data_IF_516201429320
#
_entry.id   IF_516201429320
#
_cell.length_a   1.000
_cell.length_b   1.000
_cell.length_c   1.000
_cell.angle_alpha   90.00
_cell.angle_beta   90.00
_cell.angle_gamma   90.00
#
_symmetry.space_group_name_H-M   'P 1'
#
loop_
_entity.id
_entity.type
_entity.pdbx_description
1 polymer ?
#
# COMPACT_ATOMS: atom_id res chain seq x y z
N UNK A 1 24.69 6.15 -1.86
CA UNK A 1 23.30 7.42 -1.69
C UNK A 1 22.83 6.75 -0.52
N UNK A 2 22.43 7.17 0.80
CA UNK A 2 21.74 6.22 1.39
C UNK A 2 20.21 7.68 1.13
N UNK A 3 19.16 6.58 1.36
CA UNK A 3 18.16 7.30 1.30
C UNK A 3 17.51 7.79 2.50
N UNK A 4 16.67 9.06 2.30
CA UNK A 4 16.36 9.88 3.66
C UNK A 4 15.49 8.81 4.65
N UNK A 5 15.94 9.05 6.19
CA UNK A 5 15.02 8.38 6.87
C UNK A 5 14.00 9.12 7.78
N UNK A 6 13.71 10.30 7.54
CA UNK A 6 13.22 11.04 8.49
C UNK A 6 12.78 12.23 7.21
N UNK A 7 11.98 13.47 8.06
CA UNK A 7 11.12 14.11 6.98
C UNK A 7 12.96 15.58 6.95
N UNK A 8 13.27 15.43 8.22
CA UNK A 8 14.49 16.70 8.33
C UNK A 8 15.93 16.22 6.81
N UNK A 9 16.08 14.64 6.85
CA UNK A 9 17.16 14.57 6.19
C UNK A 9 16.67 14.12 4.58
N UNK A 10 14.78 14.21 4.64
CA UNK A 10 14.17 13.90 3.08
C UNK A 10 14.21 15.96 2.55
N UNK A 11 14.40 17.00 3.61
CA UNK A 11 14.23 18.20 2.67
C UNK A 11 15.78 18.84 2.68
N UNK A 12 16.73 18.51 3.50
CA UNK A 12 18.25 18.23 3.08
C UNK A 12 18.55 17.75 2.03
N UNK A 13 18.16 16.27 1.67
CA UNK A 13 18.22 16.03 0.61
C UNK A 13 17.77 16.60 -0.76
N UNK A 14 16.12 17.19 -0.85
CA UNK A 14 16.01 18.19 -2.11
C UNK A 14 16.36 19.84 -1.93
N UNK A 15 17.13 19.94 -0.86
CA UNK A 15 17.98 21.27 -1.13
C UNK A 15 19.17 20.77 -1.78
N UNK A 16 19.99 19.77 -1.90
CA UNK A 16 20.69 19.66 -2.95
C UNK A 16 20.56 19.13 -4.41
N UNK A 17 20.74 19.95 -5.44
CA UNK A 17 20.03 19.82 -6.93
C UNK A 17 20.97 18.65 -7.29
N UNK A 18 22.15 18.22 -6.82
CA UNK A 18 22.95 16.73 -7.47
C UNK A 18 22.70 15.70 -7.25
N UNK A 19 21.89 16.01 -5.43
CA UNK A 19 21.50 14.22 -4.97
C UNK A 19 20.07 14.24 -6.01
N UNK A 20 19.04 15.13 -6.23
CA UNK A 20 18.10 14.79 -6.72
C UNK A 20 18.33 14.63 -7.87
N UNK A 21 19.25 14.84 -8.78
CA UNK A 21 19.73 14.54 -9.98
C UNK A 21 19.72 13.11 -9.82
N UNK A 22 21.05 12.79 -9.22
CA UNK A 22 22.15 11.19 -8.70
C UNK A 22 20.74 10.77 -8.94
N UNK A 23 19.89 10.75 -7.96
CA UNK A 23 18.71 9.56 -7.78
C UNK A 23 17.43 9.98 -8.54
N UNK A 24 16.66 10.98 -9.45
CA UNK A 24 16.33 10.68 -10.83
C UNK A 24 17.51 9.45 -12.12
N UNK A 25 18.65 9.77 -12.07
CA UNK A 25 19.39 8.94 -13.29
C UNK A 25 19.43 7.21 -12.23
N UNK A 26 19.53 7.38 -11.15
CA UNK A 26 19.59 6.11 -10.23
C UNK A 26 18.54 5.57 -10.41
N UNK A 27 17.14 5.17 -10.86
CA UNK A 27 15.84 5.09 -10.72
C UNK A 27 14.87 5.00 -11.73
N UNK A 28 15.88 5.85 -13.13
CA UNK A 28 15.48 6.37 -14.24
C UNK A 28 14.21 6.73 -14.19
N UNK A 29 13.47 7.40 -12.97
CA UNK A 29 12.55 8.36 -13.49
C UNK A 29 11.77 8.96 -13.76
N UNK A 30 12.75 9.28 -15.06
CA UNK A 30 13.14 10.51 -15.83
C UNK A 30 13.88 10.76 -16.78
N UNK A 31 14.55 9.38 -17.56
CA UNK A 31 15.31 9.20 -18.53
C UNK A 31 14.18 9.39 -20.07
N UNK A 32 13.58 9.93 -20.82
CA UNK A 32 13.38 9.70 -22.23
C UNK A 32 14.16 8.70 -23.09
N UNK A 33 13.42 7.92 -23.46
CA UNK A 33 14.17 7.49 -24.97
C UNK A 33 14.36 8.95 -26.18
N UNK A 34 15.33 9.14 -26.17
CA UNK A 34 15.93 10.50 -26.78
C UNK A 34 17.16 10.64 -27.54
N UNK A 35 16.78 10.75 -28.55
CA UNK A 35 18.04 10.44 -29.66
C UNK A 35 17.94 12.60 -30.06
N UNK A 36 19.46 12.73 -30.19
CA UNK A 36 19.76 14.24 -30.97
C UNK A 36 19.38 13.75 -32.10
N UNK A 37 18.02 14.83 -32.96
CA UNK A 37 18.53 14.66 -34.14
C UNK A 37 19.06 15.56 -34.93
N UNK A 38 20.03 16.28 -34.62
CA UNK A 38 21.24 16.57 -35.21
C UNK A 38 21.84 15.30 -35.81
N UNK A 39 22.36 15.26 -37.11
CA UNK A 39 23.15 14.33 -37.29
C UNK A 39 24.41 13.74 -37.23
N UNK A 40 24.81 14.70 -37.14
CA UNK A 40 26.40 15.03 -36.49
C UNK A 40 26.63 15.02 -34.76
N UNK A 41 25.37 14.53 -34.34
CA UNK A 41 25.05 14.36 -32.48
C UNK A 41 24.50 13.33 -32.38
N UNK A 42 24.67 12.26 -33.27
CA UNK A 42 23.74 10.91 -33.71
C UNK A 42 24.86 10.03 -32.55
N UNK A 43 24.81 9.82 -31.69
CA UNK A 43 25.61 9.40 -30.48
C UNK A 43 25.08 9.23 -29.60
N UNK A 44 24.54 8.15 -28.76
CA UNK A 44 24.10 7.52 -27.74
C UNK A 44 23.58 8.51 -27.00
N UNK A 45 22.42 7.82 -26.07
CA UNK A 45 22.26 8.60 -24.15
C UNK A 45 22.79 9.12 -23.46
N UNK A 46 23.93 9.07 -23.54
CA UNK A 46 25.23 9.52 -22.88
C UNK A 46 25.44 11.18 -23.43
N UNK A 47 25.14 11.61 -24.55
CA UNK A 47 25.48 12.45 -24.78
C UNK A 47 24.85 14.34 -24.63
N UNK A 48 23.61 13.55 -23.38
CA UNK A 48 22.78 14.48 -22.83
C UNK A 48 23.02 14.83 -21.37
N UNK A 49 23.77 16.37 -21.01
CA UNK A 49 23.98 16.62 -19.51
C UNK A 49 22.33 16.98 -19.24
N UNK A 50 22.13 16.46 -18.24
CA UNK A 50 20.92 16.76 -17.39
C UNK A 50 20.87 18.20 -15.70
N UNK A 51 19.80 18.60 -15.98
CA UNK A 51 20.31 19.90 -15.29
C UNK A 51 18.53 20.41 -14.45
N UNK A 52 18.27 20.49 -12.99
CA UNK A 52 17.62 21.04 -12.79
C UNK A 52 17.62 22.77 -13.09
N UNK A 53 16.51 23.07 -13.84
CA UNK A 53 15.85 24.60 -14.47
C UNK A 53 14.85 24.89 -14.24
N UNK A 54 14.78 25.82 -12.85
CA UNK A 54 13.21 26.73 -12.80
C UNK A 54 12.25 25.23 -12.29
N UNK A 55 12.63 24.24 -11.69
CA UNK A 55 12.19 22.88 -11.56
C UNK A 55 11.49 22.19 -12.56
N UNK A 56 12.27 22.11 -13.14
CA UNK A 56 12.11 20.80 -14.38
C UNK A 56 13.34 20.47 -14.82
N UNK A 57 13.57 19.01 -15.48
CA UNK A 57 14.38 18.20 -15.36
C UNK A 57 14.74 18.46 -17.08
N UNK A 58 15.90 18.86 -17.26
CA UNK A 58 16.37 19.19 -19.02
C UNK A 58 17.21 18.17 -19.07
N UNK A 59 17.16 18.09 -20.45
CA UNK A 59 18.17 17.05 -20.99
C UNK A 59 18.79 18.32 -21.82
N UNK A 60 20.50 18.20 -22.25
CA UNK A 60 20.77 19.49 -23.18
C UNK A 60 22.15 18.68 -23.98
N UNK A 61 21.85 18.56 -25.40
CA UNK A 61 23.20 18.35 -25.77
C UNK A 61 24.70 18.33 -25.62
N UNK A 62 25.36 17.87 -25.35
CA UNK A 62 27.14 18.15 -25.04
C UNK A 62 27.62 18.31 -26.53
N UNK A 63 26.93 18.12 -27.09
CA UNK A 63 27.99 18.46 -28.39
C UNK A 63 28.26 20.09 -28.75
N UNK A 64 29.43 20.50 -28.92
CA UNK A 64 29.33 21.73 -29.29
C UNK A 64 29.31 22.45 -30.18
N UNK A 65 27.67 23.73 -30.34
CA UNK A 65 26.99 23.94 -31.31
C UNK A 65 26.07 23.16 -31.13
N UNK A 66 25.49 22.42 -30.71
CA UNK A 66 23.86 21.97 -30.79
C UNK A 66 23.28 22.93 -29.29
N UNK A 67 21.99 22.88 -29.85
CA UNK A 67 21.51 23.70 -28.56
C UNK A 67 19.80 23.18 -28.25
N UNK A 68 19.63 21.85 -29.25
CA UNK A 68 19.06 20.69 -28.68
C UNK A 68 18.79 20.81 -27.40
N UNK A 69 17.67 20.51 -26.88
CA UNK A 69 17.29 20.34 -25.13
C UNK A 69 15.80 19.60 -25.21
N UNK A 70 15.77 18.82 -24.47
CA UNK A 70 14.26 18.55 -23.91
C UNK A 70 13.72 18.55 -22.39
N UNK A 71 13.01 18.25 -22.06
CA UNK A 71 12.23 18.40 -21.30
C UNK A 71 11.73 16.97 -20.61
N UNK A 72 12.27 16.12 -19.61
CA UNK A 72 11.41 15.41 -19.04
C UNK A 72 10.41 15.17 -18.74
N UNK A 73 9.53 15.70 -19.30
CA UNK A 73 7.67 15.51 -19.18
C UNK A 73 7.40 14.56 -19.61
N UNK A 74 7.75 13.17 -20.01
CA UNK A 74 7.51 12.33 -20.76
C UNK A 74 7.18 10.81 -19.56
N UNK A 75 7.90 10.97 -18.54
CA UNK A 75 8.02 9.89 -17.34
C UNK A 75 7.34 10.25 -16.31
N UNK A 76 7.56 9.09 -15.14
CA UNK A 76 6.90 8.85 -13.79
C UNK A 76 6.45 10.07 -12.98
N UNK A 77 7.57 11.06 -13.02
CA UNK A 77 6.67 12.43 -12.95
C UNK A 77 5.74 13.07 -13.71
N UNK A 78 5.53 12.51 -14.59
CA UNK A 78 4.62 12.69 -15.51
C UNK A 78 2.71 12.40 -15.24
N UNK A 79 2.49 11.86 -14.26
CA UNK A 79 1.31 11.32 -13.93
C UNK A 79 0.22 12.85 -14.06
N UNK A 80 0.70 13.36 -14.47
CA UNK A 80 -0.10 14.81 -15.37
C UNK A 80 0.89 15.58 -16.47
N UNK A 81 0.72 15.27 -17.90
CA UNK A 81 1.63 15.94 -18.65
C UNK A 81 1.39 17.55 -18.66
N UNK A 82 0.46 18.13 -18.05
CA UNK A 82 0.16 18.97 -17.99
C UNK A 82 0.29 19.51 -16.44
N UNK A 83 0.71 19.60 -15.16
CA UNK A 83 1.09 19.69 -13.99
C UNK A 83 2.16 21.02 -14.34
N UNK A 84 1.52 21.94 -13.48
CA UNK A 84 2.78 23.48 -13.30
C UNK A 84 3.64 23.30 -12.43
N UNK A 85 3.30 21.98 -11.28
CA UNK A 85 3.93 21.74 -10.08
C UNK A 85 5.91 21.59 -10.51
N UNK A 86 6.21 21.99 -9.18
CA UNK A 86 7.88 21.82 -9.12
C UNK A 86 8.26 20.63 -9.08
N UNK A 87 9.37 20.02 -9.21
CA UNK A 87 9.79 18.50 -9.14
C UNK A 87 9.78 18.40 -7.20
N UNK A 88 10.05 19.45 -6.66
CA UNK A 88 10.68 19.58 -5.43
C UNK A 88 9.20 19.02 -4.74
N UNK A 89 8.03 19.55 -5.06
CA UNK A 89 6.61 19.42 -4.68
C UNK A 89 5.81 18.34 -5.04
N UNK A 90 6.41 17.45 -6.66
CA UNK A 90 5.87 16.28 -6.73
C UNK A 90 6.29 15.49 -5.81
N UNK A 91 7.93 15.33 -5.68
CA UNK A 91 8.87 14.99 -4.60
C UNK A 91 8.30 14.40 -2.84
N UNK A 92 7.58 15.64 -2.50
CA UNK A 92 7.16 16.05 -1.68
C UNK A 92 5.82 15.11 -1.16
N UNK A 93 4.70 14.77 -2.51
CA UNK A 93 4.18 14.30 -2.40
C UNK A 93 4.15 12.89 -2.06
N UNK A 94 5.27 12.29 -2.93
CA UNK A 94 5.35 11.01 -3.11
C UNK A 94 6.04 10.19 -1.92
N UNK A 95 6.56 11.26 -1.07
CA UNK A 95 7.25 10.95 0.23
C UNK A 95 6.29 10.55 1.40
N UNK A 96 5.51 12.10 1.09
CA UNK A 96 4.03 11.94 2.32
C UNK A 96 3.42 10.42 1.84
N UNK A 97 3.10 10.31 0.49
CA UNK A 97 2.20 9.48 -0.23
C UNK A 97 2.50 8.27 0.48
N UNK A 98 4.16 7.54 0.53
CA UNK A 98 4.67 6.26 0.65
C UNK A 98 4.81 6.31 2.49
N UNK A 99 4.60 7.31 3.09
CA UNK A 99 4.29 7.12 4.71
C UNK A 99 3.37 7.05 4.78
N UNK A 100 2.45 6.85 4.67
CA UNK A 100 0.83 6.99 4.82
C UNK A 100 0.61 8.03 5.56
N UNK A 101 0.60 9.06 4.99
CA UNK A 101 0.13 10.33 5.35
C UNK A 101 -1.32 10.99 5.07
N UNK A 102 -2.57 11.60 5.79
CA UNK A 102 -3.40 12.06 5.10
C UNK A 102 -3.22 12.81 4.21
N UNK A 103 -4.19 13.20 3.44
CA UNK A 103 -4.31 14.46 2.62
C UNK A 103 -3.47 15.93 2.70
N UNK A 104 -4.85 16.26 4.29
CA UNK A 104 -4.98 17.18 5.39
C UNK A 104 -3.66 17.92 5.46
N UNK A 105 -3.06 16.85 5.95
CA UNK A 105 -1.60 17.17 6.43
C UNK A 105 -0.59 17.17 5.33
N UNK A 106 -0.60 16.07 4.80
CA UNK A 106 0.01 16.77 3.41
C UNK A 106 0.16 17.97 2.35
N UNK A 107 -1.76 18.23 2.46
CA UNK A 107 -1.69 19.42 1.82
C UNK A 107 -0.85 20.86 2.93
N UNK A 108 -0.78 20.86 4.27
CA UNK A 108 -0.47 21.58 5.18
C UNK A 108 1.31 21.33 4.96
N UNK A 109 2.07 20.33 4.50
CA UNK A 109 3.53 20.55 5.21
C UNK A 109 4.05 20.92 3.44
N UNK A 110 2.57 20.52 2.29
CA UNK A 110 3.48 20.56 0.96
C UNK A 110 3.21 21.99 0.62
N UNK A 111 2.34 22.50 2.01
CA UNK A 111 1.57 24.30 1.11
C UNK A 111 0.64 24.16 0.03
N UNK A 112 -0.21 22.86 -0.76
CA UNK A 112 -0.27 23.07 -1.62
C UNK A 112 -2.21 22.76 -1.58
N UNK A 113 -2.93 22.75 -2.33
CA UNK A 113 -4.25 23.03 -2.58
C UNK A 113 -4.36 21.36 -2.12
N UNK A 114 -5.70 20.82 -1.28
CA UNK A 114 -6.55 19.63 -0.51
C UNK A 114 -6.65 18.92 -2.07
N UNK A 115 -7.07 19.51 -2.67
CA UNK A 115 -7.54 19.26 -4.30
C UNK A 115 -6.47 18.74 -5.14
N UNK A 116 -5.63 19.03 -4.93
CA UNK A 116 -4.25 19.16 -5.86
C UNK A 116 -3.55 17.74 -5.07
N UNK A 117 -3.54 17.85 -3.58
CA UNK A 117 -3.46 16.48 -3.30
C UNK A 117 -4.28 14.96 -3.71
N UNK A 118 -5.16 15.06 -3.24
CA UNK A 118 -6.16 14.27 -3.92
C UNK A 118 -6.37 13.69 -5.39
N UNK A 119 -5.95 14.55 -5.98
CA UNK A 119 -6.37 14.58 -7.39
C UNK A 119 -4.55 13.31 -7.96
N UNK A 120 -3.01 13.96 -6.48
CA UNK A 120 -2.21 13.62 -7.33
C UNK A 120 -1.92 12.03 -6.53
N UNK A 121 -2.64 11.57 -5.23
CA UNK A 121 -2.43 10.53 -4.52
C UNK A 121 -4.15 9.65 -5.38
N UNK A 122 -4.98 10.20 -6.26
CA UNK A 122 -5.31 9.24 -6.79
C UNK A 122 -4.69 8.50 -8.01
N UNK A 123 -3.92 9.46 -8.73
CA UNK A 123 -3.14 9.07 -9.92
C UNK A 123 -1.90 8.23 -9.33
N UNK A 124 -1.00 7.82 -8.27
CA UNK A 124 -0.08 7.17 -7.27
C UNK A 124 -1.18 5.91 -7.64
N UNK A 125 -2.31 6.43 -6.67
CA UNK A 125 -2.49 4.86 -6.58
C UNK A 125 -2.99 4.27 -8.38
N UNK A 126 -3.66 4.84 -9.09
CA UNK A 126 -3.84 4.55 -10.26
C UNK A 126 -2.48 3.80 -11.16
N UNK A 127 -1.27 4.52 -10.80
CA UNK A 127 -0.22 4.21 -11.55
C UNK A 127 0.09 2.28 -10.96
N UNK A 128 0.38 2.64 -9.09
CA UNK A 128 0.41 1.59 -8.63
C UNK A 128 -0.03 0.03 -8.74
N UNK A 129 -1.89 0.40 -8.84
CA UNK A 129 -2.61 -0.40 -9.30
C UNK A 129 -2.39 -1.06 -11.01
N UNK A 130 -2.55 -0.37 -11.65
CA UNK A 130 -1.48 -1.25 -13.24
C UNK A 130 -0.59 -1.64 -13.27
N UNK A 131 0.99 -1.42 -12.44
CA UNK A 131 1.85 -2.29 -12.35
C UNK A 131 1.18 -3.74 -11.36
N UNK A 132 0.67 -3.50 -10.26
CA UNK A 132 0.09 -4.55 -9.10
C UNK A 132 -0.43 -5.62 -10.26
N UNK A 133 -1.10 -5.57 -11.22
CA UNK A 133 -1.96 -6.17 -12.28
C UNK A 133 -0.84 -7.23 -13.06
N UNK A 134 0.46 -6.20 -13.57
CA UNK A 134 1.70 -7.31 -14.02
C UNK A 134 2.91 -7.97 -13.11
N UNK A 135 2.25 -8.21 -12.01
CA UNK A 135 3.39 -8.58 -10.28
C UNK A 135 2.94 -10.03 -11.02
N UNK A 136 4.55 -10.87 -10.77
CA UNK A 136 4.70 -12.39 -11.18
C UNK A 136 3.73 -12.98 -9.90
N UNK A 137 2.72 -14.29 -10.23
CA UNK A 137 2.60 -15.02 -8.95
C UNK A 137 2.74 -15.26 -7.63
N UNK A 138 2.38 -14.62 -6.93
CA UNK A 138 2.91 -14.67 -5.13
C UNK A 138 2.98 -15.87 -4.58
N UNK A 139 3.93 -16.57 -3.83
CA UNK A 139 3.70 -17.58 -2.77
C UNK A 139 4.88 -18.61 -3.39
N UNK A 140 4.68 -20.05 -3.89
CA UNK A 140 5.28 -21.37 -3.66
C UNK A 140 5.24 -21.83 -2.53
N UNK A 141 6.49 -23.20 -2.73
CA UNK A 141 6.88 -23.87 -1.77
C UNK A 141 6.83 -23.25 -0.65
N UNK A 142 6.63 -23.46 0.75
CA UNK A 142 6.76 -22.87 2.06
C UNK A 142 6.24 -21.69 2.25
N UNK A 143 5.56 -21.38 1.19
CA UNK A 143 4.06 -20.56 1.86
C UNK A 143 3.01 -21.06 1.62
N UNK A 144 2.22 -19.75 2.81
CA UNK A 144 1.00 -19.94 2.53
C UNK A 144 0.09 -18.73 1.98
N UNK A 145 -1.07 -19.10 1.25
CA UNK A 145 -1.50 -17.61 0.76
C UNK A 145 -2.90 -18.25 1.34
N UNK A 146 -3.47 -16.52 2.87
CA UNK A 146 -4.64 -16.69 3.34
C UNK A 146 -5.56 -15.98 2.06
N UNK A 147 -6.90 -16.69 1.70
CA UNK A 147 -7.72 -16.18 0.50
C UNK A 147 -9.06 -15.45 2.02
N UNK A 148 -9.73 -14.23 1.47
CA UNK A 148 -10.92 -13.73 2.39
C UNK A 148 -11.63 -13.07 1.28
N UNK A 149 -12.89 -13.16 1.42
CA UNK A 149 -13.78 -12.14 0.51
C UNK A 149 -14.92 -11.36 1.52
N UNK A 150 -14.83 -9.85 1.05
CA UNK A 150 -15.61 -9.13 1.95
C UNK A 150 -16.75 -8.43 1.10
N UNK A 151 -18.26 -8.31 1.41
CA UNK A 151 -19.03 -7.95 0.69
C UNK A 151 -18.91 -6.55 0.64
N UNK A 152 -18.82 -5.81 -0.22
CA UNK A 152 -18.58 -4.17 0.17
C UNK A 152 -19.81 -3.79 -0.28
N UNK A 153 -21.15 -3.95 0.69
CA UNK A 153 -22.50 -3.94 0.71
C UNK A 153 -22.49 -3.03 2.23
N UNK A 154 -22.80 -1.66 1.92
CA UNK A 154 -23.00 -0.61 3.08
C UNK A 154 -23.91 -1.04 4.03
N UNK A 155 -23.59 -1.32 5.51
CA UNK A 155 -24.26 -1.04 6.41
C UNK A 155 -24.23 0.14 6.92
N UNK A 156 -25.53 0.90 6.84
CA UNK A 156 -25.33 2.39 7.50
C UNK A 156 -24.58 2.30 8.45
N UNK A 157 -23.69 3.46 8.60
CA UNK A 157 -23.14 3.61 9.92
C UNK A 157 -23.85 4.50 10.52
N UNK A 158 -24.10 3.95 12.07
CA UNK A 158 -25.63 4.07 13.03
C UNK A 158 -26.62 4.54 12.23
N UNK A 159 -27.13 3.60 11.26
CA UNK A 159 -28.51 3.66 10.73
C UNK A 159 -29.01 5.44 10.07
N UNK A 160 -28.03 5.73 9.43
CA UNK A 160 -28.21 7.13 8.95
C UNK A 160 -27.83 7.71 7.62
N UNK A 161 -28.12 8.11 6.81
CA UNK A 161 -28.10 9.13 5.88
C UNK A 161 -28.95 8.07 4.78
N UNK A 162 -28.89 8.14 3.93
CA UNK A 162 -29.79 7.96 2.56
C UNK A 162 -29.68 6.35 2.47
N UNK A 163 -31.30 5.78 1.78
CA UNK A 163 -31.16 4.38 1.70
C UNK A 163 -30.75 3.91 0.79
N UNK A 164 -29.87 2.71 0.84
CA UNK A 164 -28.88 1.80 -0.46
C UNK A 164 -29.97 1.00 -0.98
N UNK A 165 -29.89 0.36 -1.73
CA UNK A 165 -30.85 -0.65 -3.08
C UNK A 165 -31.02 -1.49 -2.11
N UNK A 166 -29.93 -2.15 -0.94
CA UNK A 166 -30.24 -3.01 -0.46
C UNK A 166 -30.91 -2.65 1.09
N UNK A 167 -31.01 -1.58 1.37
CA UNK A 167 -32.57 -1.31 2.18
C UNK A 167 -33.87 -1.39 2.49
N UNK A 168 -33.73 -1.73 0.65
CA UNK A 168 -35.25 -1.23 0.14
C UNK A 168 -35.79 -2.89 -0.19
N UNK A 169 -34.89 -3.78 -0.32
CA UNK A 169 -34.95 -4.75 -0.65
C UNK A 169 -35.92 -5.94 0.27
N UNK A 170 -37.33 -5.78 0.09
CA UNK A 170 -37.88 -6.91 0.34
C UNK A 170 -38.59 -7.34 1.57
N UNK A 171 -39.58 -6.78 2.21
CA UNK A 171 -40.31 -7.22 3.27
C UNK A 171 -40.57 -8.64 2.83
N UNK A 172 -40.63 -9.65 2.48
CA UNK A 172 -40.48 -10.99 2.21
C UNK A 172 -39.79 -11.75 3.04
N UNK A 173 -40.15 -12.65 3.83
CA UNK A 173 -39.72 -13.81 4.88
C UNK A 173 -38.33 -14.25 4.02
N UNK A 174 -37.60 -13.82 3.39
CA UNK A 174 -36.06 -14.37 2.77
C UNK A 174 -35.48 -15.01 4.09
N UNK A 175 -35.03 -16.66 4.15
CA UNK A 175 -33.99 -17.07 5.43
C UNK A 175 -32.80 -16.13 4.76
N UNK A 176 -32.44 -15.30 6.58
CA UNK A 176 -30.46 -14.48 5.82
C UNK A 176 -29.31 -15.75 5.83
N UNK A 177 -29.52 -15.82 4.47
CA UNK A 177 -28.23 -17.02 3.99
C UNK A 177 -27.34 -16.33 3.35
N UNK A 178 -26.18 -15.61 3.25
CA UNK A 178 -24.93 -15.01 2.70
C UNK A 178 -24.46 -15.85 1.57
N UNK A 179 -24.91 -16.39 0.97
CA UNK A 179 -24.24 -17.87 0.36
C UNK A 179 -25.43 -17.80 -1.11
N UNK A 180 -24.40 -18.16 -2.35
CA UNK A 180 -25.11 -17.99 -3.49
C UNK A 180 -25.27 -16.95 -4.32
N UNK A 181 -26.17 -17.24 -5.71
CA UNK A 181 -26.85 -16.30 -6.66
C UNK A 181 -27.43 -15.25 -5.90
N UNK A 182 -27.40 -15.61 -4.97
CA UNK A 182 -28.82 -14.15 -4.47
C UNK A 182 -28.38 -12.78 -3.75
N UNK A 183 -26.90 -12.59 -3.88
CA UNK A 183 -26.14 -11.34 -3.05
C UNK A 183 -25.51 -10.74 -4.47
N UNK A 184 -25.77 -9.69 -5.50
CA UNK A 184 -24.76 -9.26 -6.12
C UNK A 184 -24.53 -8.13 -6.07
N UNK A 185 -22.81 -7.89 -6.07
CA UNK A 185 -21.91 -7.17 -5.51
C UNK A 185 -22.24 -5.99 -4.98
N UNK A 186 -21.08 -5.04 -4.74
CA UNK A 186 -19.42 -5.35 -5.60
C UNK A 186 -18.76 -6.13 -3.85
N UNK A 187 -18.38 -7.45 -4.21
CA UNK A 187 -17.22 -7.98 -3.45
C UNK A 187 -15.46 -7.59 -3.50
N UNK A 188 -14.89 -7.59 -2.39
CA UNK A 188 -13.57 -7.59 -2.60
C UNK A 188 -13.14 -8.55 -2.12
N UNK A 189 -12.16 -9.70 -3.16
CA UNK A 189 -11.37 -11.18 -2.77
C UNK A 189 -10.07 -10.59 -2.92
N UNK A 190 -9.73 -11.10 -1.23
CA UNK A 190 -8.20 -10.81 -0.78
C UNK A 190 -7.18 -11.75 -1.02
N UNK A 191 -6.12 -11.43 -1.38
CA UNK A 191 -4.86 -12.53 -0.97
C UNK A 191 -4.08 -11.88 0.00
N UNK A 192 -3.65 -13.05 1.01
CA UNK A 192 -2.15 -12.59 1.67
C UNK A 192 -1.24 -13.71 1.51
N UNK A 193 -0.43 -13.68 0.72
CA UNK A 193 0.99 -14.48 0.86
C UNK A 193 1.96 -14.38 2.23
N UNK A 194 2.09 -15.27 3.02
CA UNK A 194 3.33 -15.36 4.31
C UNK A 194 3.89 -16.85 4.28
N UNK A 195 5.09 -16.35 4.57
CA UNK A 195 6.12 -17.54 4.30
C UNK A 195 5.69 -18.45 5.86
N UNK A 196 5.66 -19.91 5.62
CA UNK A 196 5.43 -21.01 6.73
C UNK A 196 5.78 -20.41 8.08
N UNK A 197 7.57 -20.46 7.95
CA UNK A 197 8.80 -20.57 9.20
C UNK A 197 8.43 -19.31 9.47
N UNK A 198 7.62 -18.29 8.90
CA UNK A 198 7.71 -16.77 9.69
C UNK A 198 6.41 -16.58 10.71
N UNK A 199 4.90 -17.81 9.95
CA UNK A 199 3.74 -17.90 10.70
C UNK A 199 4.11 -18.94 12.39
N UNK A 200 4.91 -19.98 12.02
CA UNK A 200 5.07 -20.80 13.02
C UNK A 200 5.95 -19.89 14.33
N UNK A 201 7.34 -19.29 13.73
CA UNK A 201 7.50 -18.36 14.73
C UNK A 201 6.72 -17.17 15.33
N UNK A 202 5.55 -16.40 14.95
CA UNK A 202 4.82 -15.93 15.90
C UNK A 202 3.87 -16.67 16.56
N UNK A 203 3.33 -17.99 16.22
CA UNK A 203 2.56 -18.86 16.87
C UNK A 203 3.65 -19.20 18.10
N UNK A 204 4.55 -19.49 18.18
CA UNK A 204 5.39 -19.73 19.16
C UNK A 204 5.53 -18.67 20.44
N UNK A 205 5.97 -17.37 19.58
CA UNK A 205 6.01 -16.29 20.24
C UNK A 205 4.73 -16.26 20.98
N UNK A 206 3.35 -15.73 20.65
CA UNK A 206 2.22 -16.17 21.25
C UNK A 206 1.98 -16.88 22.44
N UNK A 207 2.61 -18.18 22.18
CA UNK A 207 2.26 -19.09 22.84
C UNK A 207 3.34 -19.26 24.27
N UNK A 208 4.30 -18.38 23.80
CA UNK A 208 5.21 -18.40 25.02
C UNK A 208 4.80 -16.98 25.97
N UNK A 209 4.68 -16.11 25.29
CA UNK A 209 4.19 -14.22 25.58
C UNK A 209 2.58 -14.57 26.81
N UNK A 210 2.10 -15.80 26.01
CA UNK A 210 0.77 -16.33 26.91
C UNK A 210 1.00 -16.80 28.48
N UNK A 211 2.13 -17.99 27.94
CA UNK A 211 3.10 -18.72 29.13
C UNK A 211 3.60 -17.66 30.62
N UNK A 212 4.10 -16.72 30.03
CA UNK A 212 4.45 -15.71 30.61
C UNK A 212 3.58 -15.18 31.40
N UNK A 213 2.70 -14.84 30.71
CA UNK A 213 1.54 -14.04 31.13
C UNK A 213 0.38 -15.01 32.66
N UNK A 214 0.50 -15.87 32.40
CA UNK A 214 0.15 -17.08 33.37
C UNK A 214 0.60 -16.96 34.00
N UNK A 215 2.06 -17.26 34.19
CA UNK A 215 3.12 -17.37 35.24
C UNK A 215 3.27 -16.27 36.24
N UNK A 216 2.73 -14.57 35.10
CA UNK A 216 2.67 -13.51 36.18
C UNK A 216 1.51 -13.21 36.96
N UNK A 217 0.48 -14.05 36.18
CA UNK A 217 -0.71 -13.81 37.18
C UNK A 217 -0.95 -14.64 38.23
N UNK A 218 -0.16 -15.68 38.13
CA UNK A 218 -0.11 -16.98 39.34
C UNK A 218 0.64 -16.56 40.73
N UNK A 219 1.25 -15.68 40.35
CA UNK A 219 2.64 -14.93 41.46
C UNK A 219 2.11 -14.22 42.05
N UNK A 220 0.94 -13.25 41.71
CA UNK A 220 -0.28 -12.39 42.44
C UNK A 220 -1.20 -13.03 43.47
N UNK A 221 -0.72 -12.52 44.82
CA UNK A 221 -1.13 -13.87 46.23
C UNK A 221 -2.87 -13.58 46.22
N UNK A 222 -3.10 -11.99 46.26
CA UNK A 222 -4.76 -11.69 46.39
C UNK A 222 -5.50 -11.40 45.37
N UNK A 223 -6.79 -12.29 45.44
CA UNK A 223 -8.15 -12.13 44.96
C UNK A 223 -8.59 -10.89 44.60
N UNK A 224 -8.70 -10.18 45.01
CA UNK A 224 -9.15 -8.75 44.74
C UNK A 224 -7.75 -8.21 43.40
N UNK A 225 -6.45 -8.21 43.79
CA UNK A 225 -5.79 -7.54 42.50
C UNK A 225 -5.81 -8.42 41.36
N UNK A 226 -6.09 -9.35 41.55
CA UNK A 226 -6.57 -10.39 40.52
C UNK A 226 -7.28 -9.76 39.65
N UNK A 227 -9.13 -9.98 40.36
CA UNK A 227 -10.24 -9.26 39.68
C UNK A 227 -9.95 -7.80 39.54
N UNK A 228 -8.83 -7.38 40.22
CA UNK A 228 -8.98 -5.66 39.27
C UNK A 228 -8.40 -6.08 38.11
N UNK A 229 -7.33 -5.90 37.88
CA UNK A 229 -6.04 -6.52 36.93
C UNK A 229 -7.14 -7.34 35.82
N UNK A 230 -7.79 -8.58 36.02
CA UNK A 230 -8.97 -8.27 34.81
C UNK A 230 -10.22 -7.80 34.63
N UNK A 231 -10.35 -6.86 35.48
CA UNK A 231 -11.38 -5.38 35.20
C UNK A 231 -11.15 -4.46 34.22
N UNK A 232 -9.38 -3.77 34.73
CA UNK A 232 -9.12 -3.24 33.60
C UNK A 232 -8.26 -4.11 32.38
N UNK A 233 -8.11 -5.12 32.05
CA UNK A 233 -7.96 -6.34 30.87
C UNK A 233 -9.38 -5.30 30.23
N UNK A 234 -10.73 -5.68 30.73
CA UNK A 234 -11.83 -5.31 29.72
C UNK A 234 -11.83 -3.42 29.52
N UNK A 235 -11.36 -2.66 30.77
CA UNK A 235 -11.20 -0.91 30.41
C UNK A 235 -10.45 -1.29 29.07
N UNK A 236 -9.34 -1.94 29.26
CA UNK A 236 -8.15 -1.76 28.11
C UNK A 236 -8.70 -1.60 26.68
N UNK A 237 -10.23 -2.22 26.59
CA UNK A 237 -11.10 -2.64 25.65
C UNK A 237 -12.07 -1.31 25.46
N UNK A 238 -12.20 -0.40 25.65
CA UNK A 238 -12.30 0.22 25.49
C UNK A 238 -12.94 1.24 23.94
N UNK A 239 -13.94 2.17 23.35
CA UNK A 239 -13.84 2.37 21.61
C UNK A 239 -12.50 3.10 21.27
N UNK A 240 -11.59 3.52 21.95
CA UNK A 240 -10.50 4.29 22.05
C UNK A 240 -8.91 3.00 22.00
N UNK A 241 -9.25 2.24 22.34
CA UNK A 241 -8.41 0.84 22.88
C UNK A 241 -8.70 -0.45 21.80
N UNK A 242 -9.97 -0.28 20.78
CA UNK A 242 -10.11 -1.28 20.23
C UNK A 242 -8.94 -1.56 19.06
N UNK A 243 -8.42 -2.59 19.35
CA UNK A 243 -7.14 -2.97 18.32
C UNK A 243 -8.01 -2.69 16.87
N UNK A 244 -7.58 -1.50 16.17
CA UNK A 244 -7.52 -1.00 14.74
C UNK A 244 -7.74 0.44 14.96
N UNK A 245 -6.23 1.18 15.55
CA UNK A 245 -6.05 2.26 15.26
C UNK A 245 -4.82 2.93 15.99
N UNK A 246 -3.86 2.53 15.46
CA UNK A 246 -2.67 3.28 14.86
C UNK A 246 -2.36 4.76 15.67
N UNK A 247 -1.54 4.73 16.53
CA UNK A 247 -0.29 5.96 17.68
C UNK A 247 0.82 5.11 17.49
N UNK A 248 1.40 4.93 16.35
CA UNK A 248 2.63 5.70 15.64
C UNK A 248 3.47 6.55 16.89
N UNK A 249 4.27 5.65 17.85
CA UNK A 249 5.01 6.19 18.38
C UNK A 249 5.42 4.96 20.06
N UNK A 250 5.95 3.70 19.41
CA UNK A 250 6.34 3.28 19.61
C UNK A 250 6.93 1.81 19.18
N UNK A 251 8.28 1.73 18.93
CA UNK A 251 8.64 0.85 17.93
C UNK A 251 10.14 1.06 18.29
N UNK A 252 10.62 0.88 18.57
CA UNK A 252 12.17 0.91 19.47
C UNK A 252 12.17 -0.55 20.18
N UNK A 253 12.90 -1.38 19.07
CA UNK A 253 13.65 -2.93 19.35
C UNK A 253 12.96 -4.35 18.58
N UNK A 254 11.53 -4.08 18.99
CA UNK A 254 11.32 -5.23 18.30
C UNK A 254 10.44 -5.68 17.15
N UNK A 255 10.34 -4.34 16.12
CA UNK A 255 9.73 -3.93 15.05
C UNK A 255 11.14 -4.00 14.12
N UNK A 256 12.24 -3.93 14.90
CA UNK A 256 13.12 -3.63 13.76
C UNK A 256 14.13 -4.95 13.55
N UNK A 257 13.75 -5.71 14.27
CA UNK A 257 13.51 -7.61 13.91
C UNK A 257 12.93 -7.80 13.27
N UNK A 258 11.75 -7.14 12.75
CA UNK A 258 10.83 -7.48 11.70
C UNK A 258 10.97 -6.99 10.47
N UNK A 259 12.20 -6.85 10.24
CA UNK A 259 12.85 -6.29 8.88
C UNK A 259 12.04 -6.41 7.41
N UNK A 260 12.05 -7.60 7.80
CA UNK A 260 11.40 -8.52 6.04
C UNK A 260 10.41 -9.04 5.71
N UNK A 261 9.29 -9.41 6.76
CA UNK A 261 8.59 -10.29 6.33
C UNK A 261 7.53 -8.88 5.68
N UNK A 262 7.51 -8.78 4.60
CA UNK A 262 6.64 -7.77 3.82
C UNK A 262 5.39 -9.29 3.37
N UNK A 263 4.28 -9.09 3.84
CA UNK A 263 3.47 -9.52 3.13
C UNK A 263 2.74 -9.07 2.24
N UNK A 264 2.62 -9.79 1.01
CA UNK A 264 2.08 -9.26 -0.08
C UNK A 264 0.87 -9.39 0.00
N UNK A 265 -0.04 -8.39 -0.07
CA UNK A 265 -1.50 -8.42 -0.14
C UNK A 265 -1.66 -8.16 -1.31
N UNK A 266 -3.08 -8.66 -2.36
CA UNK A 266 -3.50 -8.50 -3.14
C UNK A 266 -5.49 -8.05 -3.12
N UNK A 267 -5.86 -7.52 -3.85
CA UNK A 267 -7.33 -7.24 -3.19
C UNK A 267 -8.03 -7.33 -4.94
N UNK A 268 -8.77 -7.41 -5.03
CA UNK A 268 -9.46 -7.38 -6.25
C UNK A 268 -11.52 -7.72 -5.75
N UNK A 269 -11.76 -6.44 -6.54
CA UNK A 269 -13.31 -6.02 -6.61
C UNK A 269 -13.92 -7.05 -7.81
N UNK A 270 -15.07 -7.85 -7.31
CA UNK A 270 -15.74 -9.04 -7.58
C UNK A 270 -17.01 -8.84 -7.85
N UNK A 271 -17.89 -8.54 -8.87
CA UNK A 271 -19.33 -8.80 -8.73
C UNK A 271 -19.83 -9.88 -8.31
N UNK A 272 -19.33 -11.30 -8.62
CA UNK A 272 -19.84 -12.48 -8.06
C UNK A 272 -18.90 -13.25 -7.47
N UNK A 273 -19.22 -13.84 -6.40
CA UNK A 273 -18.32 -14.93 -6.07
C UNK A 273 -18.46 -15.94 -5.55
N UNK A 274 -18.71 -16.32 -6.90
CA UNK A 274 -18.65 -17.90 -7.18
C UNK A 274 -17.59 -18.39 -8.24
N UNK A 275 -17.25 -19.60 -7.60
CA UNK A 275 -15.86 -20.43 -8.16
C UNK A 275 -15.43 -20.16 -9.86
N UNK A 276 -16.13 -20.09 -10.63
CA UNK A 276 -15.99 -19.50 -11.86
C UNK A 276 -15.84 -17.75 -12.13
N UNK A 277 -15.50 -17.08 -11.08
CA UNK A 277 -14.96 -15.72 -10.48
C UNK A 277 -13.57 -16.17 -10.31
N UNK A 278 -13.45 -16.91 -9.08
CA UNK A 278 -12.46 -16.86 -7.91
C UNK A 278 -11.14 -17.68 -8.64
N UNK A 279 -11.74 -19.12 -8.67
CA UNK A 279 -10.56 -19.84 -9.32
C UNK A 279 -9.58 -19.34 -9.98
N UNK A 280 -9.82 -18.52 -11.42
CA UNK A 280 -9.27 -18.04 -12.44
C UNK A 280 -8.26 -16.78 -11.96
N UNK A 281 -8.59 -16.12 -10.54
CA UNK A 281 -8.31 -15.33 -10.20
C UNK A 281 -7.11 -15.80 -9.28
N UNK A 282 -7.20 -17.08 -8.29
CA UNK A 282 -6.23 -17.74 -7.98
C UNK A 282 -5.44 -18.12 -8.37
N UNK A 283 -5.36 -19.16 -9.45
CA UNK A 283 -4.67 -19.38 -10.87
C UNK A 283 -3.66 -18.50 -10.96
N UNK A 284 -4.28 -17.09 -11.06
CA UNK A 284 -3.09 -16.04 -11.66
C UNK A 284 -2.77 -15.55 -10.99
N UNK A 285 -2.74 -15.69 -9.45
CA UNK A 285 -1.87 -14.81 -8.94
C UNK A 285 -1.52 -15.45 -7.84
N UNK A 286 -1.76 -16.74 -7.65
CA UNK A 286 -0.95 -17.84 -6.62
C UNK A 286 0.20 -19.27 -7.36
N UNK A 287 1.44 -18.96 -7.02
CA UNK A 287 2.10 -20.05 -7.85
C UNK A 287 1.94 -21.66 -7.17
N UNK A 288 1.92 -22.22 -8.13
CA UNK A 288 1.64 -23.64 -7.60
C UNK A 288 2.60 -24.21 -6.43
N UNK A 289 2.43 -25.19 -5.93
CA UNK A 289 2.71 -25.10 -4.50
C UNK A 289 2.88 -24.53 -2.69
N UNK A 290 2.01 -23.60 -3.21
CA UNK A 290 1.72 -22.29 -2.33
C UNK A 290 0.44 -23.29 -1.59
N UNK A 291 0.51 -23.55 0.37
CA UNK A 291 -0.98 -23.91 0.97
C UNK A 291 -1.81 -22.75 1.15
N UNK A 292 -2.85 -23.00 0.20
CA UNK A 292 -3.89 -22.39 0.46
C UNK A 292 -4.87 -22.21 1.25
N UNK A 293 -5.30 -21.40 2.30
CA UNK A 293 -6.10 -21.05 3.01
C UNK A 293 -7.31 -20.18 3.43
N UNK A 294 -8.17 -21.41 2.74
CA UNK A 294 -9.85 -20.72 3.48
C UNK A 294 -10.63 -21.02 4.44
N UNK A 295 -11.61 -20.10 4.51
CA UNK A 295 -12.44 -20.59 5.27
C UNK A 295 -14.09 -21.63 5.10
N UNK A 296 -12.56 -22.45 4.24
CA UNK A 296 -13.63 -24.15 3.38
C UNK A 296 -14.98 -24.01 3.17
N UNK A 297 -15.20 -22.90 2.08
CA UNK A 297 -16.33 -22.76 1.19
C UNK A 297 -16.84 -23.96 0.06
N UNK A 298 -17.57 -24.27 0.05
CA UNK A 298 -18.51 -25.21 -1.24
C UNK A 298 -17.86 -24.74 -2.28
N UNK A 299 -17.88 -23.90 -2.77
CA UNK A 299 -17.34 -23.34 -4.17
C UNK A 299 -15.84 -23.70 -4.00
N UNK A 300 -15.15 -24.08 -3.12
CA UNK A 300 -13.48 -24.43 -3.17
C UNK A 300 -13.97 -25.96 -3.13
N UNK A 301 -14.48 -26.97 -2.67
CA UNK A 301 -14.46 -27.78 -2.65
C UNK A 301 -15.26 -28.93 -3.89
N UNK A 302 -14.26 -28.51 -4.78
CA UNK A 302 -14.13 -29.37 -6.09
C UNK A 302 -13.66 -30.69 -6.19
#
# INVERSE_FOLDING_TARGET
MELPKNNQEFYDFLKNKKNVLTFIKKYELALPDIECTRPACKDSKENFDTEILANRIIFRCKNKGCRQHYTARSEVFSLNKTSNLAIEKILEIYWYWSHDHSVNYTANQTNLNEKTIINWFKKIRSCIYDSMLELPQMGGDGYRIQIDESLFQGKRKYNRGRLLKSDIGSKKTFKKKNYGDRVQGPWVFGLVCQKISDIEKIKENKIRNKGKIKNYIKKIKEKDIRKNFFKDKRKVNNKSNRIYKVNRSYSSTLVKNLQNIRKEVRMFVVEKRDAATLIPLIKKNCKIGSEIVSDEWSSYRQ
#
